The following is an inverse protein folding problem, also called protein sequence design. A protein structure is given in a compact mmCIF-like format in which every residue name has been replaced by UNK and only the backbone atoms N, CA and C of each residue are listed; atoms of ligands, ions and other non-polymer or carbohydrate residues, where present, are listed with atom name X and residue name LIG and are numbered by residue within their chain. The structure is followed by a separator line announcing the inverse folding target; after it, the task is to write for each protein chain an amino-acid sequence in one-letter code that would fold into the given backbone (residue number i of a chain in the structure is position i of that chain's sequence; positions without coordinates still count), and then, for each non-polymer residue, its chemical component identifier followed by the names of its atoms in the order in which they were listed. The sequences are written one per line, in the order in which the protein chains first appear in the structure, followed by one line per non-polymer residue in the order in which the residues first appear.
data_IF_248590296781
#
_entry.id   IF_248590296781
#
_cell.length_a   1.000
_cell.length_b   1.000
_cell.length_c   1.000
_cell.angle_alpha   90.00
_cell.angle_beta   90.00
_cell.angle_gamma   90.00
#
_symmetry.space_group_name_H-M   'P 1'
#
loop_
_entity.id
_entity.type
_entity.pdbx_description
1 polymer ?
#
# COMPACT_ATOMS: atom_id res chain seq x y z
N UNK A 1 7.67 -10.73 -19.71
CA UNK A 1 6.60 -10.83 -18.54
C UNK A 1 6.36 -8.72 -18.22
N UNK A 2 4.93 -8.30 -18.93
CA UNK A 2 4.95 -7.26 -18.63
C UNK A 2 5.16 -6.37 -16.93
N UNK A 3 5.49 -4.83 -16.94
CA UNK A 3 5.61 -4.50 -15.69
C UNK A 3 3.99 -4.23 -15.77
N UNK A 4 3.39 -3.87 -14.60
CA UNK A 4 2.00 -3.64 -13.93
C UNK A 4 2.32 -2.45 -13.24
N UNK A 5 1.42 -1.38 -13.03
CA UNK A 5 1.71 -0.70 -11.47
C UNK A 5 0.22 -0.52 -10.75
N UNK A 6 0.00 -1.55 -9.85
CA UNK A 6 -0.85 -1.37 -8.91
C UNK A 6 -1.20 -0.53 -8.00
N UNK A 7 -2.31 0.39 -7.66
CA UNK A 7 -2.53 0.89 -6.67
C UNK A 7 -3.42 0.39 -5.80
N UNK A 8 -2.70 0.57 -4.65
CA UNK A 8 -3.44 -0.65 -3.48
C UNK A 8 -3.70 0.60 -2.25
N UNK A 9 -4.45 0.41 -1.54
CA UNK A 9 -5.62 1.21 -0.48
C UNK A 9 -5.79 -0.10 0.54
N UNK A 10 -5.29 0.58 1.85
CA UNK A 10 -4.61 -0.28 2.52
C UNK A 10 -5.53 -0.11 4.10
N UNK A 11 -6.45 -0.62 4.63
CA UNK A 11 -7.40 -0.29 6.12
C UNK A 11 -6.84 -1.27 6.77
N UNK A 12 -7.81 -0.86 7.78
CA UNK A 12 -8.32 -1.78 9.06
C UNK A 12 -6.98 -1.53 10.06
N UNK A 13 -5.89 -0.67 9.59
CA UNK A 13 -4.48 -0.43 10.86
C UNK A 13 -5.25 0.82 11.65
N UNK A 14 -4.20 0.95 12.78
CA UNK A 14 -4.33 2.00 13.72
C UNK A 14 -2.98 2.03 14.35
N UNK A 15 -2.33 3.09 13.75
CA UNK A 15 -0.99 3.49 14.47
C UNK A 15 -1.46 4.91 15.33
N UNK A 16 -1.21 4.87 16.25
CA UNK A 16 -0.91 5.81 17.21
C UNK A 16 0.09 6.94 16.84
N UNK A 17 -0.88 8.55 16.57
CA UNK A 17 0.46 9.44 16.10
C UNK A 17 0.63 10.18 17.55
N UNK A 18 1.62 11.21 17.40
CA UNK A 18 1.93 11.97 18.27
C UNK A 18 0.88 12.33 19.38
N UNK A 19 -0.24 13.16 18.42
CA UNK A 19 -1.73 13.32 19.04
C UNK A 19 -2.77 12.31 18.13
N UNK A 20 -3.38 11.74 19.59
CA UNK A 20 -4.69 11.18 18.91
C UNK A 20 -5.42 11.35 17.51
N UNK A 21 -5.69 12.65 17.92
CA UNK A 21 -6.28 13.45 16.24
C UNK A 21 -5.54 13.34 14.90
N UNK A 22 -4.38 12.45 15.18
CA UNK A 22 -3.42 12.12 13.95
C UNK A 22 -3.28 10.89 14.17
N UNK A 23 -4.02 9.98 14.55
CA UNK A 23 -4.24 8.41 14.83
C UNK A 23 -4.05 7.88 13.30
N UNK A 24 -3.13 7.08 12.42
CA UNK A 24 -2.95 6.44 11.03
C UNK A 24 -4.59 5.55 10.74
N UNK A 25 -5.09 5.73 10.40
CA UNK A 25 -6.10 4.44 10.07
C UNK A 25 -6.13 3.75 9.02
N UNK A 26 -5.65 4.42 7.66
CA UNK A 26 -5.18 3.80 6.41
C UNK A 26 -3.87 4.40 5.87
N UNK A 27 -3.75 4.04 4.55
CA UNK A 27 -2.80 4.29 3.45
C UNK A 27 -3.10 4.08 1.48
N UNK A 28 -2.21 4.92 1.03
CA UNK A 28 -2.20 4.36 0.22
C UNK A 28 -0.94 3.90 -0.64
N UNK A 29 -0.74 3.27 -1.30
CA UNK A 29 0.42 2.41 -1.96
C UNK A 29 0.67 2.27 -2.97
N UNK A 30 1.61 2.47 -3.98
CA UNK A 30 1.39 2.07 -5.44
C UNK A 30 2.96 0.85 -5.47
N UNK A 31 2.30 0.24 -6.29
CA UNK A 31 3.36 -1.36 -6.34
C UNK A 31 3.66 -1.13 -7.58
N UNK A 32 4.83 -1.13 -8.52
CA UNK A 32 5.29 -1.33 -9.77
C UNK A 32 5.85 -3.08 -9.63
N UNK A 33 5.12 -4.17 -10.05
CA UNK A 33 5.69 -5.40 -10.48
C UNK A 33 5.65 -5.71 -11.84
N UNK A 34 6.49 -7.19 -11.95
CA UNK A 34 6.57 -7.97 -13.09
C UNK A 34 5.37 -9.16 -13.04
N UNK A 35 4.77 -9.16 -13.61
CA UNK A 35 4.14 -9.95 -13.66
C UNK A 35 3.12 -10.72 -15.12
N UNK A 36 2.59 -11.85 -15.45
CA UNK A 36 2.25 -12.50 -16.29
C UNK A 36 0.94 -12.17 -17.11
N UNK A 37 -0.14 -11.42 -16.22
CA UNK A 37 -1.46 -10.66 -16.29
C UNK A 37 -1.44 -9.98 -14.72
N UNK A 38 -2.75 -9.32 -14.94
CA UNK A 38 -3.35 -8.37 -14.19
C UNK A 38 -3.92 -9.51 -12.70
N UNK A 39 -3.75 -10.03 -12.47
CA UNK A 39 -4.50 -11.33 -11.66
C UNK A 39 -2.96 -11.65 -10.75
N UNK A 40 -1.82 -11.65 -11.48
CA UNK A 40 -0.42 -11.94 -10.98
C UNK A 40 -0.23 -10.74 -10.57
N UNK A 41 -0.29 -9.63 -10.95
CA UNK A 41 0.06 -8.45 -10.60
C UNK A 41 -0.23 -8.14 -8.70
N UNK A 42 -1.76 -8.10 -8.83
CA UNK A 42 -2.50 -8.06 -7.75
C UNK A 42 -1.64 -8.96 -6.58
N UNK A 43 -1.77 -10.04 -6.91
CA UNK A 43 -1.57 -11.42 -6.12
C UNK A 43 0.18 -10.60 -5.39
N UNK A 44 0.95 -10.22 -6.90
CA UNK A 44 2.47 -9.65 -5.99
C UNK A 44 2.66 -8.48 -5.64
N UNK A 45 1.96 -7.49 -6.14
CA UNK A 45 1.36 -6.18 -5.14
C UNK A 45 0.91 -6.34 -4.01
N UNK A 46 0.16 -7.11 -3.70
CA UNK A 46 -0.65 -7.22 -2.41
C UNK A 46 0.51 -8.20 -1.37
N UNK A 47 1.29 -9.12 -2.07
CA UNK A 47 2.26 -9.79 -1.02
C UNK A 47 3.33 -9.16 -0.77
N UNK A 48 3.75 -8.07 -1.69
CA UNK A 48 4.81 -7.27 -1.26
C UNK A 48 4.39 -6.21 0.15
N UNK A 49 3.12 -5.80 -0.13
CA UNK A 49 2.87 -4.39 1.06
C UNK A 49 2.68 -5.14 2.10
N UNK A 50 2.01 -6.87 2.15
CA UNK A 50 1.79 -7.42 3.39
C UNK A 50 3.60 -7.66 4.22
N UNK A 51 4.40 -8.53 2.93
CA UNK A 51 6.19 -8.38 3.61
C UNK A 51 6.58 -7.19 4.21
N UNK A 52 6.23 -5.82 3.60
CA UNK A 52 6.83 -5.03 3.91
C UNK A 52 6.03 -4.53 5.31
N UNK A 53 4.73 -4.63 5.55
CA UNK A 53 3.77 -4.25 6.52
C UNK A 53 4.17 -4.66 7.77
N UNK A 54 4.62 -6.20 7.75
CA UNK A 54 5.38 -7.23 8.90
C UNK A 54 6.60 -6.77 9.12
N UNK A 55 7.91 -6.02 8.95
CA UNK A 55 8.93 -5.69 8.58
C UNK A 55 9.57 -4.19 9.43
N UNK A 56 8.15 -3.60 9.22
CA UNK A 56 7.98 -2.22 9.44
C UNK A 56 7.55 -2.07 11.03
N UNK A 57 8.75 -0.65 11.75
CA UNK A 57 8.32 -0.69 12.81
C UNK A 57 6.57 -0.05 13.31
N UNK A 58 6.21 0.13 12.51
CA UNK A 58 4.79 0.82 11.88
C UNK A 58 4.07 0.03 13.02
N UNK A 59 4.61 -1.49 12.44
CA UNK A 59 3.50 -2.85 13.40
C UNK A 59 3.91 -2.79 15.16
N UNK A 60 4.35 -1.95 15.33
CA UNK A 60 5.08 -2.50 16.94
C UNK A 60 4.23 -1.39 17.39
N UNK A 61 3.62 0.03 16.79
CA UNK A 61 2.69 0.79 17.28
C UNK A 61 1.16 0.66 16.48
N UNK A 62 0.98 -0.83 15.73
CA UNK A 62 -0.36 -0.79 15.01
C UNK A 62 -1.41 -1.19 16.35
N UNK A 63 -1.91 -0.30 16.83
CA UNK A 63 -3.27 -0.88 17.60
C UNK A 63 -4.75 -1.52 16.74
N UNK A 64 -4.44 -1.02 15.53
CA UNK A 64 -5.73 -2.21 14.57
C UNK A 64 -5.04 -3.84 14.54
N UNK A 65 -5.71 -3.90 13.29
CA UNK A 65 -5.19 -5.61 13.02
C UNK A 65 -4.49 -5.26 11.70
N UNK A 66 -3.87 -6.02 10.94
CA UNK A 66 -2.98 -6.43 9.63
C UNK A 66 -4.16 -5.79 8.78
N UNK A 67 -3.38 -5.00 7.74
CA UNK A 67 -3.85 -4.03 6.93
C UNK A 67 -4.35 -5.09 6.33
N UNK A 68 -6.43 -4.43 5.64
CA UNK A 68 -6.88 -5.34 4.42
C UNK A 68 -6.53 -4.44 3.27
N UNK A 69 -5.76 -5.32 2.68
CA UNK A 69 -5.53 -4.67 1.16
C UNK A 69 -6.64 -4.71 -0.31
N UNK A 70 -7.44 -3.16 -0.26
CA UNK A 70 -7.97 -3.46 -1.62
C UNK A 70 -7.38 -3.16 -3.12
N UNK A 71 -7.70 -3.09 -4.23
CA UNK A 71 -7.58 -2.65 -5.69
C UNK A 71 -7.94 -2.01 -6.00
N UNK A 72 -7.61 -0.37 -5.99
CA UNK A 72 -7.94 0.63 -6.54
C UNK A 72 -7.88 0.93 -8.17
N UNK A 73 -6.57 0.60 -8.36
CA UNK A 73 -6.41 0.56 -9.53
C UNK A 73 -4.94 -0.36 -10.04
N UNK A 74 -5.35 -0.70 -11.77
CA UNK A 74 -4.04 -1.44 -12.11
C UNK A 74 -3.61 -0.74 -13.73
N UNK A 75 -2.88 -0.55 -13.69
CA UNK A 75 -2.23 0.05 -15.32
C UNK A 75 -1.00 -1.44 -15.85
N UNK A 76 -0.94 -0.59 -17.32
CA UNK A 76 -0.05 -1.85 -17.28
C UNK A 76 1.10 -0.54 -17.34
N UNK A 77 2.58 -0.95 -17.22
CA UNK A 77 3.26 0.25 -16.83
C UNK A 77 4.88 -0.60 -17.80
N UNK A 78 5.48 0.49 -17.84
CA UNK A 78 6.90 0.37 -18.47
C UNK A 78 8.05 -0.01 -17.62
N UNK A 79 9.25 -0.44 -17.99
CA UNK A 79 10.78 -0.26 -17.21
C UNK A 79 11.30 0.81 -17.16
N UNK A 80 10.80 1.91 -17.82
CA UNK A 80 11.43 3.54 -17.57
C UNK A 80 10.69 3.53 -16.13
N UNK A 81 9.32 3.21 -16.09
CA UNK A 81 8.41 3.77 -14.90
C UNK A 81 8.57 3.15 -13.83
N UNK A 82 9.24 1.75 -13.54
CA UNK A 82 9.59 0.91 -12.74
C UNK A 82 11.22 1.57 -11.96
N UNK A 83 12.08 1.69 -13.21
CA UNK A 83 13.20 3.02 -12.56
C UNK A 83 13.41 3.77 -12.07
N UNK A 84 11.96 4.97 -12.41
CA UNK A 84 12.08 6.00 -12.00
C UNK A 84 11.14 6.35 -9.99
N UNK A 85 10.00 5.51 -10.53
CA UNK A 85 9.52 4.94 -8.92
C UNK A 85 10.34 4.10 -8.14
N UNK A 86 10.69 4.56 -7.33
CA UNK A 86 11.31 3.97 -6.01
C UNK A 86 10.38 3.63 -5.57
N UNK A 87 9.10 1.89 -5.15
CA UNK A 87 8.00 1.23 -5.13
C UNK A 87 8.50 1.27 -3.26
N UNK A 88 8.40 2.43 -2.82
CA UNK A 88 9.28 2.52 -1.27
C UNK A 88 7.78 3.90 -0.58
N UNK A 89 6.90 4.10 -1.20
CA UNK A 89 5.84 5.35 -0.42
C UNK A 89 4.34 4.50 0.21
N UNK A 90 4.82 4.86 1.37
CA UNK A 90 2.64 5.31 1.46
C UNK A 90 2.37 6.42 2.02
N UNK A 91 1.26 7.27 1.16
CA UNK A 91 0.75 7.78 1.21
C UNK A 91 -0.49 7.18 2.75
N UNK A 92 -0.14 7.89 4.27
CA UNK A 92 -0.74 7.64 5.03
C UNK A 92 -2.30 8.81 5.49
N UNK A 93 -3.31 8.22 5.61
CA UNK A 93 -4.36 9.26 5.97
C UNK A 93 -4.97 9.07 7.34
N UNK A 94 -5.75 10.21 8.02
CA UNK A 94 -6.34 10.06 9.32
C UNK A 94 -7.53 9.90 9.28
N UNK A 95 -8.18 9.81 10.04
CA UNK A 95 -9.72 9.69 10.79
C UNK A 95 -10.81 10.62 9.92
N UNK A 96 -10.27 11.68 9.49
CA UNK A 96 -10.62 13.35 9.06
C UNK A 96 -10.45 13.30 7.69
N UNK A 97 -9.83 12.31 7.14
CA UNK A 97 -9.50 12.45 5.34
C UNK A 97 -10.07 11.05 4.20
N UNK A 98 -10.88 10.69 5.25
CA UNK A 98 -11.33 9.25 4.77
C UNK A 98 -13.01 9.13 4.03
N UNK A 99 -13.70 10.68 4.79
CA UNK A 99 -15.25 10.82 4.74
C UNK A 99 -15.06 11.73 3.49
N UNK A 100 -15.29 11.67 2.01
CA UNK A 100 -16.06 12.35 0.89
C UNK A 100 -16.85 11.56 0.49
#
# INVERSE_FOLDING_TARGET
MPYFQVLLHGDGVRISGEDPKWDIVGFYTTRIVRAADNKKAIEAACASVQKEWLKRECVANNSGGPPILTVESIEPSTVWAWLRARNMGHSFYGPDEGQT
#
